data_IF_399676148972
#
_entry.id   IF_399676148972
#
_cell.length_a   1.000
_cell.length_b   1.000
_cell.length_c   1.000
_cell.angle_alpha   90.00
_cell.angle_beta   90.00
_cell.angle_gamma   90.00
#
_symmetry.space_group_name_H-M   'P 1'
#
loop_
_entity.id
_entity.type
_entity.pdbx_description
1 polymer ?
#
# COMPACT_ATOMS: atom_id res chain seq x y z
N UNK A 1 -13.18 -5.18 10.47
CA UNK A 1 -11.78 -4.27 10.67
C UNK A 1 -11.55 -2.75 10.26
N UNK A 2 -11.65 -2.99 9.03
CA UNK A 2 -12.33 -1.50 7.97
C UNK A 2 -13.44 -0.82 8.07
N UNK A 3 -14.21 -1.52 7.99
CA UNK A 3 -15.58 -0.78 8.42
C UNK A 3 -15.28 -0.01 9.99
N UNK A 4 -15.08 -0.51 10.98
CA UNK A 4 -14.99 -0.17 12.45
C UNK A 4 -14.56 0.91 12.52
N UNK A 5 -12.94 0.65 11.84
CA UNK A 5 -12.23 1.94 11.56
C UNK A 5 -12.70 3.31 11.01
N UNK A 6 -13.47 2.96 10.10
CA UNK A 6 -14.39 4.49 9.54
C UNK A 6 -15.51 4.85 10.64
N UNK A 7 -15.75 4.63 11.70
CA UNK A 7 -16.12 5.16 12.78
C UNK A 7 -14.72 5.81 13.62
N UNK A 8 -15.10 6.56 13.53
CA UNK A 8 -14.03 7.76 14.82
C UNK A 8 -13.76 7.35 16.23
N UNK A 9 -14.95 6.44 16.37
CA UNK A 9 -14.68 6.05 18.21
C UNK A 9 -13.62 5.22 18.19
N UNK A 10 -13.19 4.06 17.63
CA UNK A 10 -12.11 3.34 17.77
C UNK A 10 -10.43 3.87 18.23
N UNK A 11 -10.36 4.66 17.43
CA UNK A 11 -8.88 5.69 17.62
C UNK A 11 -8.66 6.31 18.88
N UNK A 12 -10.16 6.90 19.36
CA UNK A 12 -10.09 7.56 20.22
C UNK A 12 -9.95 7.03 22.02
N UNK A 13 -9.77 5.72 21.95
CA UNK A 13 -10.16 4.22 22.77
C UNK A 13 -8.60 4.11 23.38
N UNK A 14 -7.77 4.47 22.52
CA UNK A 14 -6.17 4.65 22.71
C UNK A 14 -5.53 5.96 22.38
N UNK A 15 -5.54 6.55 23.48
CA UNK A 15 -4.75 7.48 23.79
C UNK A 15 -3.47 7.56 23.68
N UNK A 16 -2.62 8.28 22.64
CA UNK A 16 -0.90 8.38 23.08
C UNK A 16 -0.45 8.44 24.41
N UNK A 17 -0.24 7.37 24.69
CA UNK A 17 0.08 7.24 26.21
C UNK A 17 2.28 7.80 25.85
N UNK A 18 2.45 8.56 26.91
CA UNK A 18 3.58 10.09 26.47
C UNK A 18 4.74 9.04 25.37
N UNK A 19 5.04 9.83 24.81
CA UNK A 19 6.37 9.69 23.71
C UNK A 19 7.15 9.11 24.47
N UNK A 20 7.33 7.60 24.10
CA UNK A 20 8.42 6.83 24.66
C UNK A 20 9.68 7.05 23.80
N UNK A 21 10.70 7.97 24.06
CA UNK A 21 11.64 8.38 23.13
C UNK A 21 12.61 7.14 22.66
N UNK A 22 12.68 6.03 23.76
CA UNK A 22 13.12 4.39 23.08
C UNK A 22 12.88 3.81 21.72
N UNK A 23 11.61 4.61 21.50
CA UNK A 23 11.05 3.92 20.42
C UNK A 23 11.12 4.21 19.06
N UNK A 24 11.52 5.92 19.38
CA UNK A 24 12.08 6.77 17.65
C UNK A 24 12.96 6.60 17.19
N UNK A 25 12.89 6.83 16.11
CA UNK A 25 13.36 6.44 14.98
C UNK A 25 13.58 7.04 13.46
N UNK A 26 14.09 7.63 12.47
CA UNK A 26 14.43 8.00 11.41
C UNK A 26 13.47 6.75 9.66
N UNK A 27 12.72 7.21 9.36
CA UNK A 27 12.84 6.85 8.04
C UNK A 27 12.37 7.62 6.65
N UNK A 28 13.30 7.86 5.44
CA UNK A 28 13.51 8.53 4.69
C UNK A 28 13.83 10.09 5.06
N UNK A 29 14.60 10.04 6.41
CA UNK A 29 15.08 11.56 6.76
C UNK A 29 13.66 11.82 7.18
N UNK A 30 12.44 11.19 7.61
CA UNK A 30 11.55 11.50 8.61
C UNK A 30 11.52 11.07 9.55
N UNK A 31 11.37 11.91 11.15
CA UNK A 31 11.21 11.21 12.12
C UNK A 31 9.70 9.95 12.42
N UNK A 32 9.84 9.05 12.74
CA UNK A 32 9.11 8.44 13.23
C UNK A 32 8.57 8.12 14.84
N UNK A 33 7.25 8.20 14.73
CA UNK A 33 7.45 7.65 16.53
C UNK A 33 7.64 6.23 17.06
N UNK A 34 7.58 5.83 15.81
CA UNK A 34 8.44 4.46 16.33
C UNK A 34 8.22 3.58 15.36
N UNK A 35 8.74 2.34 15.13
CA UNK A 35 9.39 1.63 13.85
C UNK A 35 8.22 0.70 12.80
N UNK A 36 6.89 0.50 13.70
CA UNK A 36 5.97 -0.57 13.58
C UNK A 36 5.22 0.13 12.58
N UNK A 37 4.84 -0.32 11.11
CA UNK A 37 4.38 0.38 10.34
C UNK A 37 3.18 -0.74 9.83
N UNK A 38 2.05 -0.10 9.06
CA UNK A 38 1.18 -1.29 8.42
C UNK A 38 1.15 -1.31 7.24
N UNK A 39 1.35 -2.54 6.74
CA UNK A 39 1.82 -2.97 5.53
C UNK A 39 0.76 -2.92 4.11
N UNK A 40 1.08 -2.72 3.18
CA UNK A 40 0.25 -2.86 1.81
C UNK A 40 -0.35 -3.97 2.20
N UNK A 41 -1.95 -3.86 1.71
CA UNK A 41 -3.19 -5.29 1.67
C UNK A 41 -3.92 -5.06 2.65
N UNK A 42 -4.00 -4.41 3.72
CA UNK A 42 -4.95 -4.00 4.95
C UNK A 42 -6.02 -2.38 4.43
N UNK A 43 -5.31 -1.69 3.83
CA UNK A 43 -5.74 -0.88 3.40
C UNK A 43 -5.51 -0.39 2.04
N UNK A 44 -6.16 -0.88 1.04
CA UNK A 44 -6.01 -1.31 -0.46
C UNK A 44 -6.50 -0.17 -1.16
N UNK A 45 -7.35 0.97 -0.20
CA UNK A 45 -7.71 2.15 -1.32
C UNK A 45 -7.67 3.26 -0.65
N UNK A 46 -6.99 3.37 0.15
CA UNK A 46 -6.51 4.74 1.38
C UNK A 46 -8.04 4.98 2.19
N UNK A 47 -8.66 4.29 2.69
CA UNK A 47 -9.73 4.23 3.38
C UNK A 47 -9.81 4.76 4.83
N UNK A 48 -9.01 4.38 5.35
CA UNK A 48 -8.21 4.31 6.85
C UNK A 48 -7.13 4.63 7.40
N UNK A 49 -6.31 4.92 6.17
CA UNK A 49 -4.78 5.53 7.13
C UNK A 49 -4.57 6.23 7.88
N UNK A 50 -5.11 7.11 8.36
CA UNK A 50 -5.14 8.36 9.27
C UNK A 50 -5.58 7.73 10.42
N UNK A 51 -6.71 6.59 10.49
CA UNK A 51 -7.30 6.04 11.92
C UNK A 51 -6.00 4.94 12.08
N UNK A 52 -5.31 4.26 11.49
CA UNK A 52 -4.49 3.81 11.37
C UNK A 52 -2.90 4.33 12.27
N UNK A 53 -2.90 5.51 11.68
CA UNK A 53 -1.90 6.78 12.25
C UNK A 53 -2.32 7.45 13.94
N UNK A 54 -4.02 7.04 14.14
CA UNK A 54 -4.19 7.56 15.77
C UNK A 54 -4.01 6.37 16.52
N UNK A 55 -3.94 5.06 16.03
CA UNK A 55 -3.79 3.79 16.56
C UNK A 55 -2.45 3.25 16.98
N UNK A 56 -1.61 4.29 16.62
CA UNK A 56 -0.07 3.99 17.02
C UNK A 56 0.93 3.75 15.65
N UNK A 57 0.48 3.91 14.84
CA UNK A 57 1.32 3.00 13.61
C UNK A 57 2.49 4.32 13.37
N UNK A 58 3.55 4.28 13.11
CA UNK A 58 4.31 5.14 12.71
C UNK A 58 4.45 5.06 11.65
N UNK A 59 4.36 4.40 10.92
CA UNK A 59 3.90 4.83 9.03
C UNK A 59 2.55 3.88 8.87
N UNK A 60 1.82 4.32 7.71
CA UNK A 60 1.35 2.79 7.09
C UNK A 60 0.99 3.26 5.24
N UNK A 61 0.92 1.74 4.49
CA UNK A 61 1.39 1.53 3.65
C UNK A 61 0.19 1.51 2.83
N UNK A 62 -0.43 2.13 1.57
CA UNK A 62 -1.92 1.61 1.76
C UNK A 62 -1.42 0.95 0.07
N UNK A 63 -2.31 -0.04 -0.47
CA UNK A 63 -2.54 -0.44 -1.66
C UNK A 63 -2.73 -2.18 -1.75
N UNK A 64 -2.16 -2.77 -2.68
CA UNK A 64 -1.33 -2.18 -3.86
C UNK A 64 -2.79 -1.38 -4.73
N UNK A 65 -2.21 -0.86 -5.31
CA UNK A 65 -2.98 0.12 -6.08
C UNK A 65 -2.86 0.40 -7.25
N UNK A 66 -3.85 -0.33 -8.77
CA UNK A 66 -3.72 -0.39 -9.88
C UNK A 66 -4.10 0.87 -10.81
N UNK A 67 -3.24 1.02 -11.94
CA UNK A 67 -4.38 2.41 -12.66
C UNK A 67 -6.12 2.69 -12.75
N UNK A 68 -6.32 1.25 -13.19
CA UNK A 68 -7.75 1.01 -13.25
C UNK A 68 -8.52 0.46 -12.17
N UNK A 69 -9.19 0.50 -11.82
CA UNK A 69 -10.04 -0.48 -10.60
C UNK A 69 -10.17 -2.16 -11.28
N UNK A 70 -9.91 -2.80 -10.31
CA UNK A 70 -9.99 -4.35 -10.54
C UNK A 70 -10.65 -5.07 -9.46
N UNK A 71 -11.39 -5.85 -9.96
CA UNK A 71 -12.01 -6.83 -8.65
C UNK A 71 -11.40 -7.89 -7.99
N UNK A 72 -9.94 -8.25 -8.54
CA UNK A 72 -9.11 -9.23 -8.50
C UNK A 72 -9.45 -10.60 -9.17
N UNK A 73 -8.89 -11.85 -8.26
CA UNK A 73 -9.04 -13.14 -8.80
C UNK A 73 -10.65 -13.28 -8.28
N UNK A 74 -11.27 -14.73 -8.79
CA UNK A 74 -12.56 -14.97 -8.16
C UNK A 74 -12.62 -15.42 -6.64
N UNK A 75 -14.29 -14.96 -6.14
CA UNK A 75 -13.94 -15.62 -5.04
C UNK A 75 -14.51 -17.24 -5.06
N UNK A 76 -13.88 -18.09 -3.75
CA UNK A 76 -13.11 -17.62 -2.43
C UNK A 76 -12.01 -17.83 -2.73
N UNK A 77 -10.54 -16.85 -1.85
CA UNK A 77 -9.60 -16.27 -2.86
C UNK A 77 -9.03 -15.78 -1.35
N UNK A 78 -9.52 -16.25 -0.23
CA UNK A 78 -8.74 -16.00 1.03
C UNK A 78 -9.10 -17.19 1.90
N UNK A 79 -8.20 -18.29 2.09
CA UNK A 79 -8.56 -19.54 3.08
C UNK A 79 -7.47 -19.75 4.79
N UNK A 80 -8.61 -20.22 5.50
CA UNK A 80 -7.59 -19.88 6.97
C UNK A 80 -7.55 -21.15 6.99
N UNK A 81 -5.90 -21.98 7.39
CA UNK A 81 -5.48 -22.91 7.82
C UNK A 81 -5.68 -23.32 9.34
N UNK A 82 -6.89 -23.54 9.95
CA UNK A 82 -6.65 -23.68 11.71
C UNK A 82 -5.83 -24.63 12.12
N UNK A 83 -5.19 -25.88 11.77
CA UNK A 83 -4.50 -26.45 12.56
C UNK A 83 -3.26 -26.17 12.00
N UNK A 84 -2.89 -25.13 11.06
CA UNK A 84 -1.69 -24.36 10.69
C UNK A 84 -1.27 -23.21 11.47
N UNK A 85 -2.59 -23.10 11.91
CA UNK A 85 -2.18 -21.32 12.16
C UNK A 85 -2.01 -20.32 11.36
N UNK A 86 -2.13 -20.69 10.33
CA UNK A 86 -2.10 -19.41 9.13
C UNK A 86 -3.00 -19.77 7.88
N UNK A 87 -2.43 -18.85 6.93
CA UNK A 87 -3.66 -17.74 5.71
C UNK A 87 -2.87 -17.59 4.37
N UNK A 88 -3.82 -18.82 3.71
CA UNK A 88 -3.24 -18.66 2.24
C UNK A 88 -4.35 -17.45 1.44
N UNK A 89 -3.75 -16.71 0.63
CA UNK A 89 -4.37 -15.72 -0.35
C UNK A 89 -4.25 -16.19 -1.80
N UNK A 90 -5.27 -15.64 -2.42
CA UNK A 90 -4.95 -15.17 -4.16
C UNK A 90 -6.18 -14.14 -4.59
N UNK A 91 -5.66 -12.98 -3.90
CA UNK A 91 -6.09 -11.65 -3.75
C UNK A 91 -6.37 -11.30 -5.00
N UNK A 92 -5.55 -10.88 -6.05
CA UNK A 92 -4.71 -10.82 -7.35
C UNK A 92 -5.23 -8.68 -6.85
N UNK A 93 -4.49 -8.10 -6.37
CA UNK A 93 -4.48 -6.45 -6.87
C UNK A 93 -5.65 -6.15 -6.50
N UNK A 94 -7.36 -6.63 -6.00
CA UNK A 94 -8.51 -5.97 -5.46
C UNK A 94 -8.54 -4.67 -5.04
N UNK A 95 -8.51 -3.76 -6.16
CA UNK A 95 -8.81 -2.02 -5.88
C UNK A 95 -9.72 -1.48 -6.37
N UNK A 96 -10.04 0.01 -5.81
CA UNK A 96 -10.68 0.71 -6.42
C UNK A 96 -10.27 1.41 -7.56
N UNK A 97 -8.64 1.42 -8.12
CA UNK A 97 -7.82 2.66 -8.84
C UNK A 97 -7.79 3.99 -8.55
N UNK A 98 -6.25 3.88 -9.64
CA UNK A 98 -5.31 5.29 -8.96
C UNK A 98 -6.04 6.34 -8.66
N UNK A 99 -7.42 7.18 -9.69
CA UNK A 99 -7.87 7.94 -9.47
C UNK A 99 -8.81 7.42 -8.22
N UNK A 100 -9.82 6.92 -7.90
CA UNK A 100 -10.31 6.52 -6.69
C UNK A 100 -9.43 6.98 -4.84
N UNK A 101 -8.34 6.64 -4.87
CA UNK A 101 -8.17 6.13 -3.93
C UNK A 101 -7.00 7.64 -4.17
N UNK A 102 -6.14 8.49 -5.12
CA UNK A 102 -5.72 9.99 -5.10
C UNK A 102 -6.56 10.63 -4.67
N UNK A 103 -8.11 10.84 -5.01
CA UNK A 103 -9.30 11.50 -4.25
C UNK A 103 -9.38 11.34 -2.96
N UNK A 104 -9.19 10.32 -2.25
CA UNK A 104 -9.36 10.21 -1.16
C UNK A 104 -8.06 10.69 -0.27
N UNK A 105 -6.96 10.71 -0.92
CA UNK A 105 -5.64 10.86 0.10
C UNK A 105 -5.76 12.60 -0.54
N UNK A 106 -6.14 12.99 -1.55
CA UNK A 106 -6.60 14.52 -1.71
C UNK A 106 -7.21 15.17 -0.66
N UNK A 107 -8.20 14.39 -0.54
CA UNK A 107 -9.70 15.20 0.83
C UNK A 107 -9.18 14.98 2.13
N UNK A 108 -8.50 14.29 2.48
CA UNK A 108 -7.90 13.69 3.98
C UNK A 108 -6.55 14.29 4.15
N UNK A 109 -6.09 15.33 4.65
CA UNK A 109 -4.88 15.05 5.05
C UNK A 109 -3.97 13.92 6.01
N UNK A 110 -2.71 13.78 5.39
CA UNK A 110 -2.41 12.54 6.23
C UNK A 110 -1.51 13.31 7.12
N UNK A 111 -1.52 12.45 8.26
CA UNK A 111 -1.21 13.01 9.80
C UNK A 111 0.15 12.13 10.14
N UNK A 112 0.60 11.26 9.43
CA UNK A 112 2.30 10.84 8.89
C UNK A 112 2.49 10.33 8.23
N UNK A 113 3.44 9.13 7.87
CA UNK A 113 4.26 8.73 7.06
C UNK A 113 3.57 7.93 5.86
N UNK A 114 3.05 8.06 5.25
CA UNK A 114 2.27 7.71 4.02
C UNK A 114 3.03 6.61 2.74
N UNK A 115 3.11 5.54 2.80
CA UNK A 115 3.65 4.94 1.60
C UNK A 115 2.40 4.18 0.41
N UNK A 116 2.71 4.86 -0.48
CA UNK A 116 1.77 4.10 -1.60
C UNK A 116 2.46 2.68 -2.38
N UNK A 117 1.63 1.77 -2.17
CA UNK A 117 2.15 0.20 -2.77
C UNK A 117 1.41 0.57 -4.52
N UNK A 118 2.26 0.45 -5.66
CA UNK A 118 1.60 0.41 -7.05
C UNK A 118 2.41 -0.67 -7.45
N UNK A 119 0.86 -1.38 -8.15
CA UNK A 119 0.93 -2.57 -9.30
C UNK A 119 0.35 -2.51 -10.45
N UNK A 120 0.54 -3.09 -11.73
CA UNK A 120 0.23 -3.34 -12.39
C UNK A 120 -1.15 -4.22 -12.90
N UNK A 121 -2.67 -3.49 -13.66
CA UNK A 121 -3.60 -4.17 -13.72
C UNK A 121 -3.24 -5.67 -14.14
N UNK A 122 -4.41 -6.88 -14.12
CA UNK A 122 -4.11 -8.16 -14.20
C UNK A 122 -3.80 -8.08 -15.80
N UNK A 123 -5.01 -7.23 -16.65
CA UNK A 123 -4.77 -7.39 -18.15
C UNK A 123 -3.75 -6.58 -18.86
N UNK A 124 -3.31 -5.85 -18.33
CA UNK A 124 -2.33 -5.00 -18.64
C UNK A 124 -1.66 -5.25 -20.18
N UNK A 125 -1.53 -5.03 -20.73
CA UNK A 125 -0.69 -4.79 -21.90
C UNK A 125 0.96 -4.10 -22.10
N UNK A 126 1.03 -3.16 -20.82
CA UNK A 126 2.17 -2.53 -20.54
C UNK A 126 1.96 -2.17 -19.07
N UNK A 127 3.15 -2.93 -18.64
CA UNK A 127 3.09 -3.17 -17.01
C UNK A 127 4.12 -2.09 -16.82
N UNK A 128 4.96 -1.73 -17.45
CA UNK A 128 6.13 -0.49 -17.34
C UNK A 128 5.15 0.96 -17.10
N UNK A 129 3.88 1.13 -18.15
CA UNK A 129 3.73 2.24 -18.03
C UNK A 129 2.14 2.14 -16.97
N UNK A 130 1.89 1.12 -16.47
CA UNK A 130 1.29 0.90 -15.44
C UNK A 130 1.85 1.58 -14.22
N UNK A 131 3.08 1.23 -13.94
CA UNK A 131 4.13 1.50 -12.60
C UNK A 131 4.12 3.12 -13.34
N UNK A 132 4.77 3.46 -14.14
CA UNK A 132 4.59 5.20 -14.30
C UNK A 132 3.42 5.39 -14.24
N UNK A 133 2.31 5.41 -14.67
CA UNK A 133 1.48 5.87 -14.17
C UNK A 133 0.89 6.43 -12.60
N UNK A 134 1.01 4.98 -11.88
CA UNK A 134 0.90 5.23 -10.37
C UNK A 134 1.68 5.80 -9.75
N UNK A 135 3.27 5.94 -10.54
CA UNK A 135 4.27 6.94 -9.76
C UNK A 135 4.07 8.42 -9.85
N UNK A 136 3.41 8.89 -11.40
CA UNK A 136 3.02 10.26 -11.67
C UNK A 136 1.81 10.58 -10.54
N UNK A 137 1.32 9.02 -10.79
CA UNK A 137 -0.36 9.90 -9.69
C UNK A 137 -0.13 10.40 -8.03
N UNK A 138 1.09 8.98 -7.79
CA UNK A 138 0.83 9.50 -5.84
C UNK A 138 2.45 10.53 -5.95
N UNK A 139 3.16 10.96 -6.84
CA UNK A 139 4.35 10.94 -6.41
C UNK A 139 4.53 12.34 -5.31
N UNK A 140 3.37 12.96 -5.27
CA UNK A 140 3.66 14.61 -4.48
C UNK A 140 2.68 14.18 -3.73
N UNK A 141 2.18 12.93 -3.48
CA UNK A 141 1.51 12.82 -2.20
C UNK A 141 1.60 11.65 -1.25
N UNK A 142 2.94 10.71 -1.69
CA UNK A 142 3.30 9.86 -1.00
C UNK A 142 4.89 10.45 -0.14
N UNK A 143 4.81 9.70 0.93
CA UNK A 143 6.52 10.34 1.38
C UNK A 143 7.24 9.29 0.64
N UNK A 144 6.61 7.86 0.32
CA UNK A 144 7.76 6.80 -0.10
C UNK A 144 6.63 6.49 -1.29
N UNK A 145 7.49 5.45 -2.48
CA UNK A 145 6.43 4.49 -3.42
C UNK A 145 6.58 3.36 -3.44
N UNK A 146 5.88 2.24 -3.00
CA UNK A 146 6.65 0.78 -3.42
C UNK A 146 6.12 0.29 -4.41
N UNK A 147 6.93 -0.31 -5.62
CA UNK A 147 6.82 -0.45 -6.35
C UNK A 147 6.87 -2.21 -6.88
N UNK A 148 5.54 -2.65 -6.83
CA UNK A 148 5.13 -4.27 -6.25
C UNK A 148 5.46 -5.14 -7.73
N UNK A 149 6.35 -5.78 -7.14
CA UNK A 149 6.91 -7.03 -8.22
C UNK A 149 7.09 -8.30 -7.56
N UNK A 150 6.47 -8.83 -6.62
CA UNK A 150 6.35 -10.11 -6.02
C UNK A 150 5.61 -10.70 -5.62
N UNK A 151 4.05 -10.08 -5.88
CA UNK A 151 2.46 -10.88 -6.29
C UNK A 151 3.13 -12.46 -7.10
N UNK A 152 2.24 -13.21 -6.21
CA UNK A 152 2.40 -14.12 -7.05
C UNK A 152 1.04 -14.27 -8.13
N UNK A 153 0.35 -13.61 -7.12
CA UNK A 153 -1.32 -13.77 -7.79
C UNK A 153 -1.45 -12.66 -8.87
N UNK A 154 -0.49 -12.47 -9.59
CA UNK A 154 -0.63 -11.71 -10.98
C UNK A 154 0.20 -12.63 -12.05
N UNK A 155 -0.24 -12.96 -13.00
CA UNK A 155 0.38 -13.66 -13.97
C UNK A 155 1.69 -13.13 -14.79
N UNK A 156 2.78 -13.89 -14.32
CA UNK A 156 3.71 -13.23 -15.00
C UNK A 156 4.53 -12.22 -14.07
N UNK A 157 4.00 -11.18 -12.92
CA UNK A 157 4.91 -10.41 -12.43
C UNK A 157 5.97 -11.04 -11.86
N UNK A 158 6.29 -11.72 -11.62
CA UNK A 158 7.77 -12.28 -10.51
C UNK A 158 8.81 -12.78 -12.26
N UNK A 159 8.47 -12.34 -13.10
CA UNK A 159 9.70 -12.01 -14.43
C UNK A 159 10.48 -10.70 -14.18
N UNK A 160 9.42 -10.45 -13.38
CA UNK A 160 10.41 -8.86 -13.02
C UNK A 160 11.47 -8.49 -12.25
N UNK A 161 11.28 -9.81 -11.79
CA UNK A 161 12.68 -10.14 -10.77
C UNK A 161 13.99 -10.94 -11.46
N UNK A 162 13.83 -10.99 -13.06
CA UNK A 162 14.83 -10.86 -13.95
C UNK A 162 15.70 -9.65 -13.89
N UNK A 163 16.91 -9.81 -13.63
CA UNK A 163 17.76 -8.50 -13.75
C UNK A 163 17.88 -7.57 -14.71
N UNK A 164 17.63 -7.93 -16.13
CA UNK A 164 17.52 -7.04 -17.38
C UNK A 164 16.30 -6.50 -17.27
N UNK A 165 14.78 -7.47 -16.79
CA UNK A 165 13.87 -6.48 -16.69
C UNK A 165 13.40 -5.45 -15.65
N UNK A 166 14.23 -5.82 -14.71
CA UNK A 166 14.20 -5.09 -13.35
C UNK A 166 15.13 -3.42 -13.78
N UNK A 167 16.27 -3.56 -14.48
CA UNK A 167 16.71 -2.56 -14.40
C UNK A 167 16.52 -1.62 -15.70
N UNK A 168 15.67 -2.59 -16.54
CA UNK A 168 14.74 -1.66 -17.24
C UNK A 168 13.89 -0.90 -16.84
N UNK A 169 13.15 -1.79 -15.56
CA UNK A 169 11.99 -0.98 -14.54
C UNK A 169 12.62 0.23 -14.19
N UNK A 170 13.37 -0.16 -13.44
CA UNK A 170 14.13 1.12 -12.54
C UNK A 170 14.71 1.96 -13.13
N UNK A 171 15.57 1.81 -14.21
CA UNK A 171 15.67 3.09 -15.30
C UNK A 171 15.15 4.01 -16.23
N UNK A 172 13.88 3.48 -16.30
CA UNK A 172 12.39 3.93 -16.28
C UNK A 172 11.34 4.95 -15.46
N UNK A 173 11.68 4.37 -14.67
CA UNK A 173 11.30 4.92 -13.18
C UNK A 173 12.47 6.21 -12.71
N UNK A 174 13.40 6.07 -12.69
CA UNK A 174 14.59 7.03 -12.57
C UNK A 174 14.24 8.53 -14.13
N UNK A 175 14.20 7.73 -14.68
CA UNK A 175 13.67 9.07 -15.96
C UNK A 175 12.44 10.07 -15.39
N UNK A 176 11.41 9.22 -14.73
CA UNK A 176 10.06 10.20 -14.79
C UNK A 176 10.33 11.33 -13.27
N UNK A 177 11.35 10.81 -12.39
CA UNK A 177 11.83 11.85 -10.97
C UNK A 177 12.26 12.90 -11.69
#
# INVERSE_FOLDING_TARGET
AIKSLKFNFVPNLFQDEENDSLFKTTLFNKDLKNPIGMAAGFDKNAEVYNQLFRLGFGFVEVGTITPLSQYGNPKPRVFRLLEDEALINRLGFNNYGAQNVLDRIKRNSKTGILGVNIGPNKESQNRLEDYLSGLRTFYEFADYITVNISSPNTENLRNLHDQTRLDKLLKEIKKEK
#
